data_IF_089683579546
#
_entry.id   IF_089683579546
#
_cell.length_a   1.000
_cell.length_b   1.000
_cell.length_c   1.000
_cell.angle_alpha   90.00
_cell.angle_beta   90.00
_cell.angle_gamma   90.00
#
_symmetry.space_group_name_H-M   'P 1'
#
loop_
_entity.id
_entity.type
_entity.pdbx_description
1 polymer ?
#
# COMPACT_ATOMS: atom_id res chain seq x y z
N UNK A 1 31.69 -25.28 -33.93
CA UNK A 1 31.12 -23.52 -34.12
C UNK A 1 30.85 -23.25 -33.50
N UNK A 2 30.93 -22.14 -32.30
CA UNK A 2 30.45 -21.75 -31.01
C UNK A 2 29.17 -20.82 -31.58
N UNK A 3 28.32 -21.08 -30.99
CA UNK A 3 26.92 -20.49 -31.23
C UNK A 3 26.85 -19.09 -30.08
N UNK A 4 26.82 -18.03 -30.14
CA UNK A 4 27.05 -16.96 -29.27
C UNK A 4 25.68 -16.32 -28.44
N UNK A 5 25.66 -16.56 -27.05
CA UNK A 5 24.68 -16.27 -26.35
C UNK A 5 24.49 -14.66 -26.41
N UNK A 6 23.49 -14.47 -27.73
CA UNK A 6 23.10 -13.04 -27.99
C UNK A 6 22.20 -12.62 -26.84
N UNK A 7 22.86 -11.70 -26.01
CA UNK A 7 21.79 -11.16 -25.22
C UNK A 7 20.86 -10.11 -25.35
N UNK A 8 19.57 -11.25 -25.39
CA UNK A 8 18.04 -10.41 -25.66
C UNK A 8 18.16 -9.26 -24.46
N UNK A 9 17.97 -8.17 -24.53
CA UNK A 9 17.71 -7.29 -23.60
C UNK A 9 16.04 -7.38 -24.05
N UNK A 10 15.63 -7.30 -22.36
CA UNK A 10 14.49 -6.74 -21.92
C UNK A 10 13.06 -6.75 -22.48
N UNK A 11 12.72 -7.69 -23.77
CA UNK A 11 11.84 -8.30 -23.99
C UNK A 11 10.89 -8.80 -22.31
N UNK A 12 11.96 -9.64 -21.71
CA UNK A 12 11.31 -10.41 -20.66
C UNK A 12 10.86 -9.63 -19.46
N UNK A 13 10.18 -8.29 -19.86
CA UNK A 13 9.06 -7.61 -18.91
C UNK A 13 8.05 -8.40 -18.70
N UNK A 14 7.39 -9.39 -17.78
CA UNK A 14 6.20 -9.60 -17.01
C UNK A 14 5.15 -8.54 -17.88
N UNK A 15 4.20 -9.24 -18.45
CA UNK A 15 3.11 -8.17 -19.08
C UNK A 15 2.22 -7.22 -17.77
N UNK A 16 3.05 -6.21 -18.19
CA UNK A 16 2.58 -4.81 -17.43
C UNK A 16 1.17 -4.89 -17.55
N UNK A 17 0.12 -4.96 -17.30
CA UNK A 17 -1.30 -4.77 -17.53
C UNK A 17 -1.75 -4.33 -18.77
N UNK A 18 -1.76 -5.51 -19.78
CA UNK A 18 -1.31 -5.11 -21.34
C UNK A 18 -3.20 -4.41 -21.24
N UNK A 19 -3.17 -3.06 -21.58
CA UNK A 19 -4.28 -1.60 -21.45
C UNK A 19 -5.61 -2.25 -21.42
N UNK A 20 -5.91 -3.36 -22.09
CA UNK A 20 -7.07 -3.49 -22.11
C UNK A 20 -7.68 -4.69 -21.33
N UNK A 21 -6.85 -5.53 -20.87
CA UNK A 21 -7.12 -5.86 -19.40
C UNK A 21 -7.58 -4.73 -17.83
N UNK A 22 -6.84 -4.29 -18.04
CA UNK A 22 -6.74 -3.25 -16.59
C UNK A 22 -8.33 -2.73 -15.84
N UNK A 23 -9.24 -2.98 -16.83
CA UNK A 23 -10.99 -2.55 -16.25
C UNK A 23 -11.12 -4.18 -15.60
N UNK A 24 -10.85 -4.92 -16.49
CA UNK A 24 -11.20 -6.42 -16.24
C UNK A 24 -10.73 -6.86 -14.46
N UNK A 25 -9.32 -6.63 -14.42
CA UNK A 25 -8.81 -6.81 -12.78
C UNK A 25 -9.64 -5.96 -12.14
N UNK A 26 -9.78 -4.53 -12.53
CA UNK A 26 -10.11 -3.99 -11.78
C UNK A 26 -11.60 -3.87 -10.90
N UNK A 27 -12.31 -4.65 -11.75
CA UNK A 27 -13.82 -4.83 -11.27
C UNK A 27 -13.28 -6.60 -10.81
N UNK A 28 -12.58 -7.27 -11.10
CA UNK A 28 -12.29 -8.56 -9.76
C UNK A 28 -11.51 -8.04 -8.57
N UNK A 29 -10.94 -7.21 -8.92
CA UNK A 29 -10.30 -6.57 -7.44
C UNK A 29 -10.73 -6.03 -6.68
N UNK A 30 -12.30 -5.50 -7.28
CA UNK A 30 -13.25 -4.66 -6.06
C UNK A 30 -13.95 -5.76 -5.50
N UNK A 31 -14.40 -6.83 -6.57
CA UNK A 31 -15.11 -7.50 -6.32
C UNK A 31 -14.90 -8.53 -4.66
N UNK A 32 -13.36 -8.89 -5.13
CA UNK A 32 -12.96 -9.40 -4.20
C UNK A 32 -12.19 -8.45 -2.78
N UNK A 33 -12.04 -7.99 -2.59
CA UNK A 33 -12.21 -6.64 -1.87
C UNK A 33 -13.73 -7.22 -0.74
N UNK A 34 -14.81 -6.63 -1.90
CA UNK A 34 -16.48 -6.52 -1.40
C UNK A 34 -16.71 -7.85 -0.44
N UNK A 35 -16.06 -9.41 -0.52
CA UNK A 35 -16.17 -10.54 0.40
C UNK A 35 -15.19 -10.10 1.28
N UNK A 36 -14.23 -9.57 1.76
CA UNK A 36 -13.20 -9.55 2.74
C UNK A 36 -14.02 -8.27 4.16
N UNK A 37 -13.96 -8.85 4.91
CA UNK A 37 -14.09 -8.81 6.12
C UNK A 37 -14.01 -7.16 6.13
N UNK A 38 -13.01 -6.55 6.00
CA UNK A 38 -12.62 -5.23 5.66
C UNK A 38 -12.81 -4.68 4.86
N UNK A 39 -13.93 -4.62 3.49
CA UNK A 39 -14.16 -4.62 2.76
C UNK A 39 -14.17 -3.27 2.44
N UNK A 40 -15.31 -2.81 3.26
CA UNK A 40 -15.57 -1.63 3.07
C UNK A 40 -14.55 -0.38 3.52
N UNK A 41 -13.25 -0.53 4.08
CA UNK A 41 -12.01 0.50 4.74
C UNK A 41 -11.07 0.23 3.36
N UNK A 42 -10.96 -0.98 2.83
CA UNK A 42 -10.33 -1.28 1.85
C UNK A 42 -10.51 -0.03 0.70
N UNK A 43 -12.36 -0.61 0.56
CA UNK A 43 -12.93 -0.04 -0.85
C UNK A 43 -12.62 1.62 -0.48
N UNK A 44 -12.85 2.33 0.53
CA UNK A 44 -12.77 3.50 0.99
C UNK A 44 -11.33 3.88 0.91
N UNK A 45 -10.27 3.35 1.26
CA UNK A 45 -8.72 3.79 1.32
C UNK A 45 -8.45 3.44 -0.58
N UNK A 46 -8.65 2.61 -1.63
CA UNK A 46 -8.50 2.62 -2.84
C UNK A 46 -9.06 3.95 -3.08
N UNK A 47 -10.50 4.05 -2.99
CA UNK A 47 -10.97 5.63 -3.45
C UNK A 47 -10.70 6.85 -2.77
N UNK A 48 -10.18 7.12 -1.66
CA UNK A 48 -9.79 8.12 -1.18
C UNK A 48 -8.66 8.34 -1.40
N UNK A 49 -7.55 7.83 -1.97
CA UNK A 49 -6.01 7.52 -2.27
C UNK A 49 -5.13 7.67 -1.00
N UNK A 50 -4.04 7.58 -1.02
CA UNK A 50 -3.41 7.43 0.33
C UNK A 50 -3.50 8.26 1.70
N UNK A 51 -3.55 7.64 2.58
CA UNK A 51 -3.36 8.29 3.86
C UNK A 51 -2.57 9.50 3.70
N UNK A 52 -2.83 10.77 4.42
CA UNK A 52 -2.08 12.33 4.82
C UNK A 52 -1.85 12.47 5.99
N UNK A 53 -0.69 11.85 6.26
CA UNK A 53 0.14 12.30 7.79
C UNK A 53 0.02 13.72 8.40
N UNK A 54 -0.67 14.33 9.50
CA UNK A 54 -0.90 15.99 9.53
C UNK A 54 0.47 15.88 10.78
N UNK A 55 0.52 17.12 10.82
CA UNK A 55 1.32 17.64 11.67
C UNK A 55 0.49 17.70 12.96
N UNK A 56 1.11 16.92 14.03
CA UNK A 56 0.97 17.19 15.50
C UNK A 56 1.51 18.24 16.33
N UNK A 57 0.97 19.14 17.42
CA UNK A 57 1.81 19.47 18.09
C UNK A 57 1.87 18.84 19.01
N UNK A 58 3.10 18.71 19.60
CA UNK A 58 3.32 17.90 20.94
C UNK A 58 3.14 19.07 21.77
N UNK A 59 2.44 19.51 23.20
CA UNK A 59 2.60 20.46 24.14
C UNK A 59 3.37 20.13 24.94
N UNK A 60 4.27 21.32 25.22
CA UNK A 60 5.80 21.34 26.35
C UNK A 60 4.97 20.32 27.96
N UNK A 61 6.21 19.56 28.09
CA UNK A 61 5.64 18.90 29.59
C UNK A 61 6.69 20.10 30.31
N UNK A 62 5.99 20.77 31.61
CA UNK A 62 6.71 21.12 32.67
C UNK A 62 8.25 19.75 33.50
N UNK A 63 8.80 20.08 33.72
CA UNK A 63 9.77 19.42 34.73
C UNK A 63 9.42 18.86 35.84
N UNK A 64 8.90 17.53 36.08
CA UNK A 64 8.88 16.81 37.52
C UNK A 64 10.46 17.05 38.32
N UNK A 65 10.78 17.19 39.80
CA UNK A 65 12.18 17.11 39.95
C UNK A 65 12.95 16.15 39.56
N UNK A 66 12.82 15.11 38.79
CA UNK A 66 13.19 13.88 38.58
C UNK A 66 13.54 13.61 36.71
N UNK A 67 13.05 14.94 35.77
CA UNK A 67 12.69 14.94 34.38
C UNK A 67 13.08 16.28 33.80
N UNK A 68 13.61 15.66 32.35
CA UNK A 68 13.94 17.03 31.93
C UNK A 68 13.16 17.88 30.95
N UNK A 69 12.68 18.96 30.82
CA UNK A 69 11.69 19.64 30.45
C UNK A 69 11.53 19.49 28.83
N UNK A 70 10.61 19.12 28.72
CA UNK A 70 10.37 18.94 26.74
C UNK A 70 9.29 19.67 26.57
N UNK A 71 10.36 20.56 25.26
CA UNK A 71 9.49 21.87 24.67
C UNK A 71 8.60 21.53 23.87
N UNK A 72 7.85 22.63 23.32
CA UNK A 72 6.86 22.60 22.35
C UNK A 72 7.53 22.26 21.22
N UNK A 73 6.86 21.07 20.34
CA UNK A 73 7.88 21.08 19.12
C UNK A 73 6.59 20.36 18.12
N UNK A 74 7.07 20.34 16.77
CA UNK A 74 5.46 19.66 15.73
C UNK A 74 6.89 18.59 15.51
N UNK A 75 5.80 17.45 15.35
CA UNK A 75 6.34 16.22 14.49
C UNK A 75 5.01 15.36 13.82
N UNK A 76 5.57 15.01 12.76
CA UNK A 76 4.92 14.36 12.01
C UNK A 76 3.71 13.22 12.19
N UNK A 77 2.64 13.19 12.33
CA UNK A 77 1.70 11.68 13.20
C UNK A 77 2.43 10.60 12.91
N UNK A 78 3.05 9.73 14.00
CA UNK A 78 3.45 8.61 13.82
C UNK A 78 2.38 7.73 14.40
N UNK A 79 2.43 6.45 14.14
CA UNK A 79 1.52 5.20 14.65
C UNK A 79 0.93 4.96 16.06
N UNK A 80 2.02 5.62 16.68
CA UNK A 80 1.31 5.69 18.01
C UNK A 80 0.44 6.56 18.47
N UNK A 81 0.51 7.84 18.01
CA UNK A 81 -0.36 9.07 18.33
C UNK A 81 -1.17 9.62 16.81
N UNK A 82 -1.26 8.43 16.23
CA UNK A 82 -2.50 8.43 15.85
C UNK A 82 -3.80 8.52 16.51
N UNK A 83 -5.11 9.09 15.49
CA UNK A 83 -6.35 8.75 16.11
C UNK A 83 -6.44 7.10 15.76
N UNK A 84 -7.52 6.77 16.41
CA UNK A 84 -8.30 5.01 16.00
C UNK A 84 -8.06 5.28 14.70
N UNK A 85 -9.15 6.27 14.23
CA UNK A 85 -9.91 6.19 12.74
C UNK A 85 -8.59 6.29 11.88
N UNK A 86 -7.48 7.03 11.84
CA UNK A 86 -6.58 7.11 11.23
C UNK A 86 -5.41 5.85 11.37
N UNK A 87 -5.40 5.27 12.07
CA UNK A 87 -4.80 3.75 12.50
C UNK A 87 -5.62 3.22 11.80
N UNK A 88 -6.80 2.84 11.61
CA UNK A 88 -7.68 2.17 10.96
C UNK A 88 -7.59 2.24 9.19
N UNK A 89 -7.48 2.86 8.63
CA UNK A 89 -7.29 3.76 7.50
C UNK A 89 -5.81 3.21 7.11
N UNK A 90 -4.80 4.04 7.96
CA UNK A 90 -3.49 3.36 7.57
C UNK A 90 -3.21 1.99 7.74
N UNK A 91 -3.72 1.12 8.66
CA UNK A 91 -3.51 -1.03 8.13
C UNK A 91 -4.52 -0.82 6.90
N UNK A 92 -5.32 -0.58 6.60
CA UNK A 92 -6.38 -0.69 5.49
C UNK A 92 -5.65 -0.24 4.14
N UNK A 93 -5.07 0.84 3.95
CA UNK A 93 -3.87 1.00 3.30
C UNK A 93 -2.76 -0.12 2.98
N UNK A 94 -2.52 -0.49 4.10
CA UNK A 94 -1.24 -1.31 3.88
C UNK A 94 -1.49 -2.53 3.24
N UNK A 95 -2.73 -2.76 3.80
CA UNK A 95 -3.58 -4.27 3.44
C UNK A 95 -3.71 -4.14 2.01
N UNK A 96 -4.22 -2.58 1.44
CA UNK A 96 -4.48 -2.24 -0.42
C UNK A 96 -3.48 -2.65 -0.96
N UNK A 97 -2.14 -2.16 -0.84
CA UNK A 97 -1.35 -2.11 -1.19
C UNK A 97 -0.23 -3.27 -1.49
N UNK A 98 -0.77 -4.25 -0.22
CA UNK A 98 -0.42 -5.65 -0.33
C UNK A 98 -1.11 -6.19 -1.47
N UNK A 99 -2.78 -6.51 -1.28
CA UNK A 99 -3.18 -7.11 -2.01
C UNK A 99 -3.09 -6.65 -3.81
N UNK A 100 -2.73 -5.13 -3.46
CA UNK A 100 -2.30 -4.72 -5.00
C UNK A 100 -1.50 -5.59 -5.35
N UNK A 101 -0.05 -5.99 -5.21
CA UNK A 101 1.00 -6.26 -5.38
C UNK A 101 0.95 -7.55 -5.40
N UNK A 102 0.46 -8.62 -4.71
CA UNK A 102 0.00 -9.95 -4.67
C UNK A 102 -1.16 -10.21 -6.18
N UNK A 103 -1.94 -9.73 -5.82
CA UNK A 103 -2.79 -9.80 -6.94
C UNK A 103 -2.39 -9.26 -8.11
N UNK A 104 -1.24 -8.64 -8.24
CA UNK A 104 -0.80 -8.26 -9.78
C UNK A 104 0.50 -9.55 -10.21
N UNK A 105 0.80 -9.95 -9.15
CA UNK A 105 1.58 -11.06 -9.41
C UNK A 105 1.16 -12.59 -9.80
N UNK A 106 -0.36 -13.08 -8.72
CA UNK A 106 -0.67 -14.00 -9.31
C UNK A 106 -0.96 -13.79 -10.52
N UNK A 107 -1.52 -12.76 -11.10
CA UNK A 107 -1.80 -12.94 -12.70
C UNK A 107 -0.98 -13.06 -13.54
N UNK A 108 0.60 -12.73 -13.02
CA UNK A 108 1.28 -12.68 -14.31
C UNK A 108 1.82 -14.47 -14.01
N UNK A 109 1.79 -14.88 -13.05
CA UNK A 109 1.89 -16.61 -12.92
C UNK A 109 0.75 -17.14 -13.54
N UNK A 110 -0.31 -16.81 -12.94
CA UNK A 110 -2.08 -17.19 -13.98
C UNK A 110 -1.79 -17.22 -15.70
N UNK A 111 -1.09 -16.49 -16.14
CA UNK A 111 -0.86 -16.47 -17.52
C UNK A 111 0.29 -16.90 -18.27
N UNK A 112 1.54 -17.29 -17.33
CA UNK A 112 2.65 -18.16 -17.72
C UNK A 112 2.08 -19.67 -18.04
N UNK A 113 1.37 -19.81 -16.82
CA UNK A 113 1.22 -21.37 -16.52
C UNK A 113 -0.03 -21.97 -17.78
N UNK A 114 -0.31 -20.84 -18.24
CA UNK A 114 -1.30 -21.13 -19.67
C UNK A 114 -0.90 -21.29 -20.74
N UNK A 115 -0.02 -21.22 -21.02
CA UNK A 115 1.03 -21.49 -22.06
C UNK A 115 1.60 -23.23 -22.22
#
# INVERSE_FOLDING_TARGET
MHNNIMAASSRDHPPMLARGRYPQWRSWFLRYIDTRLNGEALRKCILSGPYKPITILVQAVDATDDSPTIPEHTTVETPMNMSPENKDHFEAEKEAIHLILTGIGYEIYSTVDAC
#
